data_IF_436426817743
#
_entry.id   IF_436426817743
#
_cell.length_a   1.000
_cell.length_b   1.000
_cell.length_c   1.000
_cell.angle_alpha   90.00
_cell.angle_beta   90.00
_cell.angle_gamma   90.00
#
_symmetry.space_group_name_H-M   'P 1'
#
loop_
_entity.id
_entity.type
_entity.pdbx_description
1 polymer ?
#
# COMPACT_ATOMS: atom_id res chain seq x y z
N UNK A 1 25.93 -1.66 37.21
CA UNK A 1 26.06 -1.59 35.53
C UNK A 1 27.24 -2.48 34.58
N UNK A 2 26.89 -3.74 34.96
CA UNK A 2 27.82 -4.72 33.77
C UNK A 2 26.43 -5.39 33.25
N UNK A 3 25.31 -5.89 33.06
CA UNK A 3 24.34 -6.73 32.59
C UNK A 3 23.87 -6.46 31.06
N UNK A 4 24.02 -4.72 30.76
CA UNK A 4 23.94 -4.23 29.75
C UNK A 4 24.69 -4.19 28.40
N UNK A 5 26.24 -4.75 28.81
CA UNK A 5 27.24 -5.24 28.14
C UNK A 5 27.42 -6.46 27.06
N UNK A 6 26.78 -7.15 28.25
CA UNK A 6 26.77 -8.70 27.67
C UNK A 6 25.42 -8.97 26.61
N UNK A 7 24.12 -8.41 26.98
CA UNK A 7 23.04 -8.04 26.18
C UNK A 7 23.77 -7.63 24.52
N UNK A 8 24.39 -6.49 24.54
CA UNK A 8 24.97 -6.03 23.41
C UNK A 8 25.87 -6.81 22.54
N UNK A 9 26.67 -7.64 23.32
CA UNK A 9 27.80 -8.32 22.93
C UNK A 9 27.02 -9.67 21.80
N UNK A 10 26.01 -9.98 22.79
CA UNK A 10 25.38 -11.50 22.44
C UNK A 10 24.66 -10.69 20.97
N UNK A 11 23.97 -9.48 21.05
CA UNK A 11 23.35 -9.00 19.55
C UNK A 11 23.92 -8.75 18.73
N UNK A 12 25.04 -8.40 18.59
CA UNK A 12 25.73 -7.96 17.41
C UNK A 12 26.44 -9.55 17.16
N UNK A 13 26.65 -10.21 17.95
CA UNK A 13 27.35 -11.46 17.31
C UNK A 13 26.20 -12.74 16.78
N UNK A 14 24.84 -12.11 17.12
CA UNK A 14 23.70 -12.66 16.32
C UNK A 14 23.55 -12.30 15.10
N UNK A 15 23.47 -10.99 15.08
CA UNK A 15 23.24 -10.15 13.33
C UNK A 15 24.50 -10.54 12.70
N UNK A 16 25.69 -10.74 12.87
CA UNK A 16 26.60 -11.24 12.14
C UNK A 16 26.43 -12.42 11.75
N UNK A 17 26.10 -13.36 12.31
CA UNK A 17 25.76 -14.91 12.19
C UNK A 17 24.33 -14.55 11.38
N UNK A 18 23.59 -13.73 11.14
CA UNK A 18 22.32 -13.91 10.47
C UNK A 18 22.68 -13.17 9.24
N UNK A 19 23.36 -12.25 9.32
CA UNK A 19 23.97 -11.67 8.01
C UNK A 19 24.37 -12.22 7.08
N UNK A 20 25.54 -13.55 7.51
CA UNK A 20 26.09 -14.47 6.61
C UNK A 20 25.20 -15.61 6.37
N UNK A 21 24.17 -15.42 6.87
CA UNK A 21 23.00 -16.58 6.15
C UNK A 21 22.16 -16.21 5.19
N UNK A 22 21.87 -14.80 4.76
CA UNK A 22 21.41 -14.42 4.08
C UNK A 22 22.19 -14.53 2.72
N UNK A 23 23.59 -14.26 3.07
CA UNK A 23 24.58 -14.36 1.56
C UNK A 23 24.42 -15.62 0.96
N UNK A 24 23.64 -16.53 0.94
CA UNK A 24 24.02 -17.89 0.31
C UNK A 24 22.77 -18.41 -0.41
N UNK A 25 21.78 -17.47 -0.13
CA UNK A 25 20.90 -17.83 -1.02
C UNK A 25 20.45 -17.35 -2.26
N UNK A 26 21.13 -16.16 -2.63
CA UNK A 26 20.72 -15.34 -3.89
C UNK A 26 21.82 -15.61 -4.89
N UNK A 27 21.99 -16.43 -5.03
CA UNK A 27 22.91 -16.84 -7.01
C UNK A 27 21.53 -17.75 -7.35
N UNK A 28 20.93 -16.40 -7.85
CA UNK A 28 19.32 -17.17 -8.86
C UNK A 28 19.35 -15.88 -10.15
N UNK A 29 19.63 -16.18 -11.20
CA UNK A 29 19.74 -16.11 -12.20
C UNK A 29 18.45 -15.23 -12.62
N UNK A 30 18.51 -14.29 -13.45
CA UNK A 30 17.62 -13.56 -14.27
C UNK A 30 17.21 -13.70 -15.95
N UNK A 31 16.10 -14.49 -16.10
CA UNK A 31 15.53 -14.65 -17.27
C UNK A 31 14.04 -14.75 -17.18
N UNK A 32 12.84 -14.10 -17.83
CA UNK A 32 12.75 -14.08 -19.01
C UNK A 32 11.68 -12.64 -19.56
N UNK A 33 12.35 -12.16 -20.59
CA UNK A 33 11.34 -11.17 -21.35
C UNK A 33 10.66 -12.39 -22.22
N UNK A 34 9.46 -11.70 -22.51
CA UNK A 34 8.54 -12.28 -23.44
C UNK A 34 7.55 -11.19 -23.77
N UNK A 35 7.14 -10.33 -24.66
CA UNK A 35 6.29 -9.64 -25.34
C UNK A 35 5.34 -10.95 -25.97
N UNK A 36 3.89 -10.85 -25.85
CA UNK A 36 2.76 -11.36 -27.19
C UNK A 36 1.80 -9.62 -27.30
N UNK A 37 1.68 -9.77 -28.33
CA UNK A 37 0.43 -8.14 -28.80
C UNK A 37 -0.50 -9.29 -29.47
N UNK A 38 -1.42 -9.49 -29.38
CA UNK A 38 -2.85 -10.07 -29.98
C UNK A 38 -4.14 -9.01 -29.79
N UNK A 39 -5.17 -7.97 -30.79
CA UNK A 39 -6.01 -7.74 -30.43
C UNK A 39 -7.49 -9.10 -30.61
N UNK A 40 -8.38 -8.70 -30.48
CA UNK A 40 -9.76 -8.23 -30.86
C UNK A 40 -11.35 -8.85 -29.66
N UNK A 41 -11.79 -8.20 -30.06
CA UNK A 41 -13.53 -7.98 -29.46
C UNK A 41 -13.93 -9.32 -29.34
N UNK A 42 -14.74 -9.35 -28.10
CA UNK A 42 -16.22 -9.09 -28.48
C UNK A 42 -17.37 -8.80 -26.73
N UNK A 43 -17.38 -8.56 -26.18
CA UNK A 43 -18.23 -8.26 -24.79
C UNK A 43 -19.67 -9.19 -24.59
N UNK A 44 -19.18 -9.96 -23.79
CA UNK A 44 -20.40 -9.59 -22.01
C UNK A 44 -19.87 -9.23 -20.98
N UNK A 45 -20.28 -7.99 -20.88
CA UNK A 45 -20.56 -7.98 -18.88
C UNK A 45 -20.32 -8.63 -18.05
N UNK A 46 -18.82 -8.53 -17.27
CA UNK A 46 -18.64 -8.67 -16.03
C UNK A 46 -17.88 -7.64 -15.22
N UNK A 47 -18.30 -6.80 -14.16
CA UNK A 47 -16.90 -5.70 -13.86
C UNK A 47 -15.67 -6.11 -13.51
N UNK A 48 -14.99 -6.38 -14.36
CA UNK A 48 -13.48 -6.65 -14.18
C UNK A 48 -12.96 -5.04 -13.72
N UNK A 49 -12.39 -4.72 -12.25
CA UNK A 49 -11.22 -4.25 -12.21
C UNK A 49 -9.95 -4.72 -12.57
N UNK A 50 -10.09 -5.09 -13.90
CA UNK A 50 -8.42 -5.77 -14.52
C UNK A 50 -7.43 -4.67 -13.78
N UNK A 51 -6.72 -5.51 -13.17
CA UNK A 51 -5.53 -4.82 -12.65
C UNK A 51 -4.65 -4.66 -13.75
N UNK A 52 -4.20 -3.77 -14.09
CA UNK A 52 -3.17 -3.38 -14.73
C UNK A 52 -2.65 -2.00 -14.99
N UNK A 53 -2.01 -0.97 -13.92
CA UNK A 53 -0.66 -0.40 -14.50
C UNK A 53 -1.28 1.45 -15.00
N UNK A 54 -1.83 1.68 -14.07
CA UNK A 54 -0.50 3.20 -14.08
C UNK A 54 -0.77 3.55 -12.27
N UNK A 55 0.28 2.88 -11.43
CA UNK A 55 0.77 3.19 -10.79
C UNK A 55 1.20 4.32 -10.68
N UNK A 56 0.99 5.17 -10.03
CA UNK A 56 1.02 6.64 -9.80
C UNK A 56 1.10 6.05 -7.98
N UNK A 57 2.25 5.41 -7.46
CA UNK A 57 1.54 4.94 -5.90
C UNK A 57 1.83 6.65 -5.29
N UNK A 58 1.10 6.71 -5.12
CA UNK A 58 0.21 7.47 -3.64
C UNK A 58 0.53 6.50 -2.89
N UNK A 59 1.36 7.35 -1.93
CA UNK A 59 1.88 6.15 -0.16
C UNK A 59 0.55 6.30 0.52
N UNK A 60 -0.07 6.94 -0.20
CA UNK A 60 -2.09 6.43 0.56
C UNK A 60 -2.47 4.68 0.89
N UNK A 61 -2.59 4.83 2.24
CA UNK A 61 -3.06 3.53 2.64
C UNK A 61 -4.16 3.00 1.70
N UNK A 62 -5.10 3.62 1.39
CA UNK A 62 -6.16 3.07 0.58
C UNK A 62 -6.34 3.76 -0.78
N UNK A 63 -7.29 2.81 -1.55
CA UNK A 63 -7.71 3.49 -2.82
C UNK A 63 -8.98 4.06 -3.45
N UNK A 64 -9.67 3.82 -2.39
CA UNK A 64 -10.89 4.77 -2.54
C UNK A 64 -11.30 5.47 -1.66
N UNK A 65 -12.04 7.05 -1.79
CA UNK A 65 -11.46 7.97 -1.06
C UNK A 65 -13.13 7.98 0.69
N UNK A 66 -12.45 7.78 1.45
CA UNK A 66 -13.71 7.42 2.61
C UNK A 66 -14.32 8.32 2.69
N UNK A 67 -14.11 9.76 1.84
CA UNK A 67 -15.76 11.23 2.12
C UNK A 67 -16.51 10.53 1.02
N UNK A 68 -16.07 10.42 -0.16
CA UNK A 68 -17.65 10.01 -1.59
C UNK A 68 -17.04 9.12 -2.06
N UNK A 69 -16.72 7.84 -2.00
CA UNK A 69 -16.54 6.27 -2.48
C UNK A 69 -15.71 6.61 -3.98
N UNK A 70 -15.39 7.16 -4.41
CA UNK A 70 -13.87 7.58 -5.88
C UNK A 70 -12.61 7.04 -5.27
N UNK A 71 -12.35 6.94 -6.43
CA UNK A 71 -11.17 6.77 -7.08
C UNK A 71 -10.14 7.79 -6.23
N UNK A 72 -8.98 7.02 -5.19
CA UNK A 72 -7.99 8.23 -5.09
C UNK A 72 -7.12 8.23 -5.96
N UNK A 73 -6.35 9.62 -6.21
CA UNK A 73 -5.65 10.42 -6.82
C UNK A 73 -4.93 10.59 -6.63
N UNK A 74 -3.42 10.24 -7.00
CA UNK A 74 -1.67 10.78 -5.82
C UNK A 74 -1.52 11.97 -6.07
N UNK A 75 -2.40 13.01 -6.45
CA UNK A 75 -1.99 14.73 -6.51
C UNK A 75 -2.47 15.18 -5.78
N UNK A 76 -3.22 15.05 -4.24
CA UNK A 76 -3.92 15.31 -3.74
C UNK A 76 -3.38 15.26 -2.24
N UNK A 77 -3.44 16.05 -1.21
CA UNK A 77 -3.14 16.08 0.06
C UNK A 77 -3.65 15.08 0.53
N UNK A 78 -2.84 13.96 1.52
CA UNK A 78 -3.14 12.90 2.17
C UNK A 78 -3.09 13.27 3.40
N UNK A 79 -3.80 12.88 4.56
CA UNK A 79 -4.20 13.13 6.08
C UNK A 79 -3.90 12.07 6.30
N UNK A 80 -2.88 11.81 7.65
CA UNK A 80 -2.35 10.47 8.53
C UNK A 80 -3.26 10.91 9.38
N UNK A 81 -4.14 9.36 9.90
CA UNK A 81 -4.84 9.01 11.06
C UNK A 81 -4.80 7.61 11.12
N UNK A 82 -4.71 7.53 12.39
CA UNK A 82 -4.48 5.74 13.24
C UNK A 82 -3.53 5.64 12.43
N UNK A 83 -2.02 6.04 12.11
CA UNK A 83 -0.94 5.51 11.64
C UNK A 83 -1.56 5.27 10.18
N UNK A 84 -2.24 5.13 9.47
CA UNK A 84 -2.70 5.08 8.12
C UNK A 84 -2.65 6.43 7.43
N UNK A 85 -1.60 6.51 6.25
CA UNK A 85 -1.86 7.79 5.36
C UNK A 85 -3.58 7.49 4.43
N UNK A 86 -4.33 8.31 4.38
CA UNK A 86 -5.87 8.60 4.20
C UNK A 86 -5.69 9.45 2.58
N UNK A 87 -5.29 8.87 1.33
CA UNK A 87 -5.59 9.54 0.22
C UNK A 87 -7.25 9.61 -0.18
N UNK A 88 -7.38 10.62 -0.82
CA UNK A 88 -9.03 11.25 -1.38
C UNK A 88 -8.43 11.20 -3.21
N UNK A 89 -10.26 10.99 -3.45
CA UNK A 89 -10.44 11.34 -4.70
C UNK A 89 -10.61 12.95 -5.19
N UNK A 90 -10.87 13.66 -4.33
CA UNK A 90 -11.09 15.32 -4.88
C UNK A 90 -10.40 16.10 -3.45
N UNK A 91 -10.49 17.11 -4.64
CA UNK A 91 -9.42 18.61 -3.36
C UNK A 91 -10.73 18.50 -1.83
N UNK A 92 -11.56 19.00 -1.84
CA UNK A 92 -12.47 19.25 -0.56
C UNK A 92 -12.82 17.91 -0.22
N UNK A 93 -11.86 16.70 -0.18
CA UNK A 93 -12.15 15.69 0.82
C UNK A 93 -10.98 15.57 1.57
N UNK A 94 -9.96 15.72 1.52
CA UNK A 94 -9.21 16.35 2.50
C UNK A 94 -9.87 17.06 3.78
N UNK A 95 -9.93 17.96 4.00
CA UNK A 95 -10.55 18.97 4.87
C UNK A 95 -11.83 18.75 5.71
N UNK A 96 -12.81 17.93 4.84
CA UNK A 96 -14.02 16.98 5.49
C UNK A 96 -13.42 15.96 6.25
N UNK A 97 -12.64 15.15 5.82
CA UNK A 97 -12.25 14.34 6.44
C UNK A 97 -11.35 14.42 7.80
N UNK A 98 -10.52 15.65 7.85
CA UNK A 98 -9.44 16.43 9.25
C UNK A 98 -10.70 16.14 10.20
N UNK A 99 -11.55 17.00 9.83
CA UNK A 99 -12.11 17.79 10.53
C UNK A 99 -13.75 16.49 11.51
N UNK A 100 -13.16 15.33 10.93
CA UNK A 100 -13.96 14.35 11.36
C UNK A 100 -13.70 13.09 10.72
N UNK A 101 -12.64 12.45 11.27
CA UNK A 101 -11.95 11.27 10.46
C UNK A 101 -12.80 10.02 11.22
N UNK A 102 -12.98 10.37 12.51
CA UNK A 102 -13.30 9.03 12.53
C UNK A 102 -15.40 8.35 11.89
N UNK A 103 -15.75 9.50 11.26
CA UNK A 103 -17.13 9.37 10.21
C UNK A 103 -16.78 8.71 9.16
N UNK A 104 -15.36 9.00 8.65
CA UNK A 104 -15.20 8.38 7.03
C UNK A 104 -14.27 7.24 7.46
N UNK A 105 -13.20 7.30 8.16
CA UNK A 105 -12.60 5.58 8.19
C UNK A 105 -13.28 4.36 8.33
N UNK A 106 -14.48 4.58 8.41
CA UNK A 106 -15.53 3.55 8.94
C UNK A 106 -16.29 3.25 7.88
N UNK A 107 -16.16 4.01 6.80
CA UNK A 107 -16.73 4.02 5.10
C UNK A 107 -15.63 2.84 4.83
N UNK A 108 -14.67 2.10 4.79
CA UNK A 108 -13.53 1.62 4.00
C UNK A 108 -13.71 0.09 4.90
N UNK A 109 -12.90 -0.63 4.17
CA UNK A 109 -12.55 -2.05 4.39
C UNK A 109 -11.73 -2.03 5.07
N UNK A 110 -11.20 -3.00 5.52
CA UNK A 110 -9.71 -3.45 6.58
C UNK A 110 -8.83 -3.03 5.32
N UNK A 111 -8.70 -2.94 4.46
CA UNK A 111 -7.70 -3.10 3.11
C UNK A 111 -7.55 -1.84 2.69
N UNK A 112 -8.64 -0.59 2.56
CA UNK A 112 -9.17 0.63 2.33
C UNK A 112 -9.13 0.40 0.51
N UNK A 113 -9.73 -0.68 0.20
CA UNK A 113 -9.50 -0.81 -1.22
C UNK A 113 -11.29 -0.75 -1.54
N UNK A 114 -12.06 -1.12 -0.87
CA UNK A 114 -13.22 -0.78 -0.88
C UNK A 114 -14.12 0.26 -0.53
N UNK A 115 -15.31 0.85 -0.43
CA UNK A 115 -16.25 1.87 -0.10
C UNK A 115 -17.67 0.66 0.78
N UNK A 116 -17.59 0.78 2.12
CA UNK A 116 -18.79 0.26 2.64
C UNK A 116 -19.76 1.01 3.18
N UNK A 117 -19.57 2.69 3.29
CA UNK A 117 -20.40 3.34 3.77
C UNK A 117 -21.85 3.62 3.34
N UNK A 118 -22.73 2.92 4.01
CA UNK A 118 -23.91 3.13 3.66
C UNK A 118 -24.48 4.02 4.89
#
# INVERSE_FOLDING_TARGET
MFKESKHISLMISMLLVMALLMFACSNGEQESQTADAKAVASEPVEHVHDASMDDSESDAWNRICPVCGGEVTGDLETVTHDAKVYGFGCPGCPEKFEQNPQDYVKNLNEDGTEFIGG
#
